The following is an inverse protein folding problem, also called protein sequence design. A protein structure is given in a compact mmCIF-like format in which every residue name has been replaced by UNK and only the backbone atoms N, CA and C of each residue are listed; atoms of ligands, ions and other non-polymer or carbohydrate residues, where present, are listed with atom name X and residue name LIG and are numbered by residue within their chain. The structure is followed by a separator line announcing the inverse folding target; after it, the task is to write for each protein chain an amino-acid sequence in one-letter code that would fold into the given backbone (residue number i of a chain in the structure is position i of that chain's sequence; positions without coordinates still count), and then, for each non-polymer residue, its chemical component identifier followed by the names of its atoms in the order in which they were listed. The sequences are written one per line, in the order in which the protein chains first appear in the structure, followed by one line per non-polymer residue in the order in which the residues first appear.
data_IF_016202802753
#
_entry.id   IF_016202802753
#
_cell.length_a   1.000
_cell.length_b   1.000
_cell.length_c   1.000
_cell.angle_alpha   90.00
_cell.angle_beta   90.00
_cell.angle_gamma   90.00
#
_symmetry.space_group_name_H-M   'P 1'
#
loop_
_entity.id
_entity.type
_entity.pdbx_description
1 polymer ?
#
# COMPACT_ATOMS: atom_id res chain seq x y z
N UNK A 1 20.35 -7.84 -12.57
CA UNK A 1 19.27 -7.86 -13.84
C UNK A 1 20.25 -8.87 -15.17
N UNK A 2 20.70 -8.94 -15.57
CA UNK A 2 21.45 -9.53 -16.76
C UNK A 2 21.49 -11.05 -16.36
N UNK A 3 21.88 -11.56 -15.45
CA UNK A 3 22.26 -12.88 -15.29
C UNK A 3 20.83 -13.40 -15.38
N UNK A 4 19.81 -12.69 -15.08
CA UNK A 4 17.90 -13.81 -15.53
C UNK A 4 18.11 -14.03 -17.16
N UNK A 5 18.38 -12.81 -17.57
CA UNK A 5 18.60 -13.13 -19.14
C UNK A 5 19.60 -14.52 -19.56
N UNK A 6 20.65 -14.70 -18.94
CA UNK A 6 21.54 -15.46 -19.03
C UNK A 6 20.92 -16.53 -18.79
N UNK A 7 20.25 -17.21 -17.11
CA UNK A 7 19.29 -18.47 -17.14
C UNK A 7 18.79 -18.45 -17.99
N UNK A 8 17.64 -17.50 -18.40
CA UNK A 8 16.66 -17.73 -19.46
C UNK A 8 17.41 -18.14 -20.59
N UNK A 9 18.23 -17.72 -21.09
CA UNK A 9 18.86 -18.26 -22.35
C UNK A 9 19.64 -19.41 -22.07
N UNK A 10 19.96 -20.50 -20.93
CA UNK A 10 20.17 -21.48 -20.71
C UNK A 10 19.24 -22.80 -21.00
N UNK A 11 18.10 -22.61 -21.00
CA UNK A 11 16.41 -22.82 -20.91
C UNK A 11 15.95 -23.53 -19.94
N UNK A 12 16.74 -22.47 -18.47
CA UNK A 12 15.92 -22.64 -17.41
C UNK A 12 14.56 -21.57 -17.55
N UNK A 13 13.55 -22.72 -16.64
CA UNK A 13 12.05 -21.79 -16.87
C UNK A 13 12.25 -20.66 -15.79
N UNK A 14 12.45 -19.57 -16.04
CA UNK A 14 12.56 -18.66 -15.01
C UNK A 14 11.67 -17.79 -14.69
N UNK A 15 10.61 -17.46 -14.01
CA UNK A 15 9.48 -16.40 -13.20
C UNK A 15 10.20 -15.34 -12.73
N UNK A 16 9.52 -14.15 -12.88
CA UNK A 16 10.28 -13.30 -12.66
C UNK A 16 8.71 -11.93 -11.75
N UNK A 17 8.66 -11.82 -10.59
CA UNK A 17 8.00 -11.36 -10.21
C UNK A 17 8.21 -9.66 -10.06
N UNK A 18 7.43 -8.51 -10.77
CA UNK A 18 7.79 -7.37 -10.41
C UNK A 18 6.63 -6.64 -9.47
N UNK A 19 6.51 -6.33 -9.06
CA UNK A 19 5.58 -5.49 -8.09
C UNK A 19 4.78 -4.51 -8.18
N UNK A 20 5.69 -3.55 -8.60
CA UNK A 20 5.19 -2.56 -9.38
C UNK A 20 6.12 -1.91 -10.04
N UNK A 21 6.59 -0.57 -11.41
CA UNK A 21 7.46 -0.13 -11.75
C UNK A 21 7.77 1.11 -11.06
N UNK A 22 8.93 1.16 -10.70
CA UNK A 22 9.91 2.22 -9.88
C UNK A 22 9.66 3.28 -10.57
N UNK A 23 9.42 3.49 -11.73
CA UNK A 23 9.40 4.47 -12.54
C UNK A 23 8.17 5.29 -11.74
N UNK A 24 7.22 4.75 -11.04
CA UNK A 24 6.07 5.85 -10.53
C UNK A 24 6.73 6.24 -9.30
N UNK A 25 7.62 6.17 -8.13
CA UNK A 25 8.07 6.18 -7.18
C UNK A 25 9.43 7.36 -7.82
N UNK A 26 9.94 7.02 -8.63
CA UNK A 26 10.56 8.30 -9.22
C UNK A 26 9.63 9.47 -10.01
N UNK A 27 8.73 9.00 -10.80
CA UNK A 27 7.48 10.79 -10.91
C UNK A 27 7.27 11.38 -9.89
N UNK A 28 6.55 10.40 -8.77
CA UNK A 28 5.98 10.91 -7.63
C UNK A 28 7.35 11.37 -6.70
N UNK A 29 8.61 11.22 -6.58
CA UNK A 29 9.69 12.18 -6.03
C UNK A 29 10.42 13.07 -6.47
N UNK A 30 10.61 12.79 -8.22
CA UNK A 30 10.72 14.11 -8.41
C UNK A 30 9.72 15.46 -8.44
N UNK A 31 8.33 15.22 -8.51
CA UNK A 31 7.32 15.74 -8.66
C UNK A 31 7.11 16.17 -7.07
N UNK A 32 7.59 15.94 -6.15
CA UNK A 32 7.92 16.13 -4.50
C UNK A 32 8.92 16.79 -4.42
N UNK A 33 10.04 16.83 -5.26
CA UNK A 33 10.78 17.62 -4.82
C UNK A 33 11.52 18.56 -4.96
N UNK A 34 11.75 20.06 -4.36
CA UNK A 34 12.32 21.08 -4.37
C UNK A 34 13.53 21.21 -4.91
N UNK A 35 13.58 22.57 -5.88
CA UNK A 35 14.99 22.11 -6.42
C UNK A 35 15.52 21.90 -7.29
N UNK A 36 16.30 21.89 -8.02
CA UNK A 36 17.04 21.17 -9.43
C UNK A 36 17.80 20.38 -8.76
N UNK A 37 19.01 20.45 -7.87
CA UNK A 37 19.84 19.88 -7.45
C UNK A 37 18.73 18.33 -7.08
N UNK A 38 18.09 18.42 -6.06
CA UNK A 38 17.49 17.16 -5.42
C UNK A 38 16.83 16.24 -6.33
N UNK A 39 16.14 17.39 -7.76
CA UNK A 39 15.35 16.28 -9.10
C UNK A 39 16.86 15.36 -9.60
N UNK A 40 18.23 16.04 -9.82
CA UNK A 40 19.66 15.39 -10.27
C UNK A 40 19.88 14.32 -9.63
N UNK A 41 20.12 14.48 -7.97
CA UNK A 41 20.05 13.12 -7.22
C UNK A 41 19.16 11.85 -7.24
N UNK A 42 17.72 12.64 -7.47
CA UNK A 42 16.68 11.48 -7.97
C UNK A 42 16.80 10.56 -9.33
N UNK A 43 16.95 11.54 -10.22
CA UNK A 43 17.50 10.55 -11.51
C UNK A 43 18.40 10.37 -11.50
N UNK A 44 19.68 10.42 -10.60
CA UNK A 44 20.74 9.64 -10.73
C UNK A 44 20.34 8.02 -10.02
N UNK A 45 19.66 8.52 -9.04
CA UNK A 45 19.22 7.05 -7.76
C UNK A 45 18.71 6.08 -8.80
N UNK A 46 17.90 6.66 -9.79
CA UNK A 46 16.63 5.83 -10.69
C UNK A 46 17.17 5.42 -11.99
N UNK A 47 18.90 5.60 -12.31
CA UNK A 47 19.37 5.49 -13.75
C UNK A 47 19.48 3.62 -13.72
N UNK A 48 18.92 2.82 -12.71
CA UNK A 48 18.92 1.86 -13.31
C UNK A 48 17.59 1.44 -14.15
N UNK A 49 17.00 2.31 -13.98
CA UNK A 49 15.64 2.33 -14.70
C UNK A 49 16.09 1.87 -16.24
N UNK A 50 16.75 2.62 -16.66
CA UNK A 50 16.85 1.67 -18.11
C UNK A 50 17.86 0.38 -18.60
N UNK A 51 18.22 -0.06 -17.07
CA UNK A 51 18.68 -1.40 -17.35
C UNK A 51 17.42 -2.32 -17.26
N UNK A 52 16.77 -1.79 -15.92
CA UNK A 52 15.43 -2.74 -15.71
C UNK A 52 14.56 -2.79 -16.63
N UNK A 53 14.17 -1.69 -18.05
CA UNK A 53 13.50 -1.78 -19.01
C UNK A 53 14.08 -2.40 -20.38
N UNK A 54 15.09 -2.99 -20.10
CA UNK A 54 16.10 -3.69 -21.33
C UNK A 54 15.68 -4.88 -20.80
N UNK A 55 15.94 -5.44 -19.74
CA UNK A 55 15.78 -6.72 -19.21
C UNK A 55 14.51 -7.31 -19.52
N UNK A 56 13.27 -6.41 -18.91
CA UNK A 56 12.10 -6.75 -18.40
C UNK A 56 11.46 -6.80 -20.13
N UNK A 57 11.78 -6.43 -21.29
CA UNK A 57 11.43 -6.62 -22.21
C UNK A 57 11.53 -8.13 -22.98
N UNK A 58 12.51 -8.37 -22.71
CA UNK A 58 13.80 -9.73 -23.36
C UNK A 58 13.00 -11.16 -22.05
N UNK A 59 12.56 -10.65 -21.11
CA UNK A 59 11.96 -11.72 -20.06
C UNK A 59 10.27 -12.22 -20.79
N UNK A 60 10.45 -13.71 -20.42
CA UNK A 60 9.47 -14.45 -21.11
C UNK A 60 8.37 -14.53 -19.92
N UNK A 61 8.46 -14.85 -18.61
CA UNK A 61 7.82 -15.09 -18.01
C UNK A 61 7.73 -14.17 -16.54
N UNK A 62 6.70 -13.32 -17.14
CA UNK A 62 6.34 -12.16 -15.63
C UNK A 62 5.14 -12.25 -14.98
N UNK A 63 5.28 -11.93 -14.10
CA UNK A 63 4.13 -12.11 -12.38
C UNK A 63 4.39 -10.26 -12.19
N UNK A 64 3.36 -10.46 -12.04
CA UNK A 64 2.26 -8.97 -11.12
C UNK A 64 1.53 -8.85 -10.36
N UNK A 65 1.60 -7.87 -9.29
CA UNK A 65 0.41 -8.25 -8.13
C UNK A 65 -0.70 -7.60 -7.98
N UNK A 66 -1.09 -6.69 -8.94
CA UNK A 66 -2.29 -6.23 -9.07
C UNK A 66 -2.33 -5.61 -10.96
N UNK A 67 -3.74 -5.14 -11.72
CA UNK A 67 -3.86 -4.55 -12.44
C UNK A 67 -3.02 -3.72 -12.73
N UNK A 68 -3.54 -2.84 -11.38
CA UNK A 68 -2.61 -1.28 -12.00
C UNK A 68 -1.31 -1.39 -11.94
N UNK A 69 -0.47 -2.22 -11.26
CA UNK A 69 0.98 -2.46 -11.65
C UNK A 69 1.30 -3.22 -13.30
N UNK A 70 0.00 -4.13 -13.53
CA UNK A 70 0.11 -4.39 -14.93
C UNK A 70 -0.13 -3.88 -15.83
N UNK A 71 -0.88 -2.86 -15.99
CA UNK A 71 -0.73 -1.75 -16.76
C UNK A 71 0.26 -0.30 -16.71
N UNK A 72 0.80 -0.31 -15.41
CA UNK A 72 2.16 0.29 -15.54
C UNK A 72 3.38 -0.25 -15.93
N UNK A 73 3.60 -1.08 -15.94
CA UNK A 73 4.40 -1.70 -16.10
C UNK A 73 4.70 -1.77 -17.65
N UNK A 74 3.61 -2.31 -18.26
CA UNK A 74 3.16 -2.46 -19.52
C UNK A 74 3.25 -1.06 -20.16
N UNK A 75 3.10 -0.14 -19.67
CA UNK A 75 3.02 0.81 -20.21
C UNK A 75 4.96 1.36 -20.15
N UNK A 76 5.11 1.68 -19.23
CA UNK A 76 6.15 2.13 -18.57
C UNK A 76 7.62 1.18 -19.21
N UNK A 77 7.24 -0.13 -19.41
CA UNK A 77 8.55 -0.87 -20.26
C UNK A 77 8.21 -1.29 -21.43
N UNK A 78 6.81 -0.82 -22.23
CA UNK A 78 6.48 -1.15 -23.52
C UNK A 78 6.62 -2.09 -23.88
N UNK A 79 5.91 -2.95 -23.06
CA UNK A 79 5.41 -4.69 -23.29
C UNK A 79 4.18 -5.19 -23.61
N UNK A 80 3.00 -5.76 -23.84
CA UNK A 80 1.92 -5.96 -23.49
C UNK A 80 1.31 -6.93 -22.57
N UNK A 81 0.50 -6.02 -21.83
CA UNK A 81 -0.29 -6.30 -20.59
C UNK A 81 -0.92 -7.69 -20.92
N UNK A 82 -0.90 -8.30 -22.00
CA UNK A 82 -0.90 -9.98 -21.61
C UNK A 82 -0.20 -10.70 -21.57
N UNK A 83 1.09 -10.25 -21.80
CA UNK A 83 2.79 -10.72 -21.51
C UNK A 83 2.49 -10.82 -19.72
N UNK A 84 2.27 -10.15 -19.22
CA UNK A 84 2.37 -10.00 -17.56
C UNK A 84 1.03 -10.95 -16.96
N UNK A 85 1.56 -12.07 -16.29
CA UNK A 85 0.47 -12.93 -15.31
C UNK A 85 -0.21 -12.19 -14.38
N UNK A 86 -0.98 -11.85 -13.89
CA UNK A 86 -1.54 -11.29 -12.55
C UNK A 86 -1.72 -12.20 -11.47
N UNK A 87 -1.06 -12.09 -10.62
CA UNK A 87 -1.44 -12.96 -9.50
C UNK A 87 -1.03 -12.02 -8.44
N UNK A 88 -2.29 -11.96 -7.73
CA UNK A 88 -2.33 -11.02 -6.41
C UNK A 88 -1.54 -11.46 -5.28
N UNK A 89 -0.74 -10.31 -4.49
CA UNK A 89 -0.47 -10.64 -3.13
C UNK A 89 -1.15 -11.85 -2.40
N UNK A 90 -0.91 -12.18 -1.71
CA UNK A 90 -1.26 -12.97 -0.76
C UNK A 90 -1.07 -12.04 1.04
N UNK A 91 -2.32 -12.44 1.69
CA UNK A 91 -2.41 -11.72 2.80
C UNK A 91 -2.70 -13.13 3.77
N UNK A 92 -1.55 -12.96 5.47
CA UNK A 92 -2.36 -13.87 6.14
C UNK A 92 -3.17 -13.77 6.84
N UNK A 93 -4.55 -14.05 6.50
CA UNK A 93 -5.82 -14.21 6.86
C UNK A 93 -5.36 -15.26 8.34
N UNK A 94 -4.59 -15.95 8.45
CA UNK A 94 -4.25 -17.02 10.06
C UNK A 94 -3.81 -15.75 10.86
N UNK A 95 -2.78 -14.66 10.37
CA UNK A 95 -2.13 -14.21 11.24
C UNK A 95 -2.81 -12.82 11.67
N UNK A 96 -3.36 -12.12 10.50
CA UNK A 96 -4.15 -10.95 10.63
C UNK A 96 -5.23 -11.27 10.99
N UNK A 97 -5.90 -11.50 11.83
CA UNK A 97 -7.42 -11.95 12.29
C UNK A 97 -8.00 -11.11 13.37
N UNK A 98 -9.41 -10.87 13.36
CA UNK A 98 -9.76 -9.64 14.39
C UNK A 98 -9.46 -10.50 15.83
N UNK A 99 -9.10 -9.33 16.55
CA UNK A 99 -8.56 -10.07 18.22
C UNK A 99 -9.64 -9.58 18.99
N UNK A 100 -10.98 -10.43 19.05
CA UNK A 100 -12.07 -10.09 20.35
C UNK A 100 -11.48 -9.42 22.01
N UNK A 101 -10.27 -10.17 21.91
CA UNK A 101 -10.02 -9.77 23.94
C UNK A 101 -9.55 -8.37 23.72
N UNK A 102 -9.09 -7.50 22.41
CA UNK A 102 -8.72 -6.58 22.68
C UNK A 102 -9.53 -5.57 22.38
N UNK A 103 -9.54 -4.11 23.20
CA UNK A 103 -11.14 -3.30 23.46
C UNK A 103 -10.66 -2.32 22.23
N UNK A 104 -11.12 -2.47 20.86
CA UNK A 104 -11.38 -1.54 20.01
C UNK A 104 -11.48 0.18 20.98
N UNK A 105 -10.74 0.98 20.48
CA UNK A 105 -11.00 2.44 20.94
C UNK A 105 -11.77 3.07 20.28
N UNK A 106 -12.62 4.00 20.54
CA UNK A 106 -13.67 4.89 20.45
C UNK A 106 -13.17 5.70 19.36
N UNK A 107 -12.34 6.58 19.56
CA UNK A 107 -11.56 7.66 18.38
C UNK A 107 -10.00 7.64 18.41
N UNK A 108 -9.53 5.98 17.65
CA UNK A 108 -8.24 5.97 17.16
C UNK A 108 -7.87 5.56 15.76
N UNK A 109 -7.40 6.65 15.15
CA UNK A 109 -7.11 6.78 14.03
C UNK A 109 -5.94 5.92 13.66
N UNK A 110 -5.72 4.91 12.59
CA UNK A 110 -4.21 4.12 12.86
C UNK A 110 -3.75 4.15 11.41
N UNK A 111 -2.48 4.71 11.13
CA UNK A 111 -2.07 4.78 9.64
C UNK A 111 -0.53 3.70 9.46
N UNK A 112 -0.38 3.47 8.65
CA UNK A 112 1.16 2.49 7.94
C UNK A 112 1.14 3.33 7.44
N UNK A 113 2.62 4.29 7.58
CA UNK A 113 2.90 5.31 6.85
C UNK A 113 4.61 5.38 6.78
N UNK A 114 5.49 4.96 6.18
CA UNK A 114 6.55 5.17 6.40
C UNK A 114 6.89 6.67 5.96
N UNK A 115 7.13 7.57 7.30
CA UNK A 115 7.50 9.20 7.33
C UNK A 115 8.35 9.79 6.38
N UNK A 116 8.02 10.79 5.54
CA UNK A 116 9.18 11.39 5.01
C UNK A 116 8.67 10.62 3.31
N UNK A 117 8.28 9.68 3.29
CA UNK A 117 8.26 9.36 2.09
C UNK A 117 6.52 9.45 1.40
N UNK A 118 6.99 10.64 0.44
CA UNK A 118 5.85 11.36 -0.55
C UNK A 118 4.68 10.60 -1.39
N UNK A 119 5.22 9.02 -1.53
CA UNK A 119 4.55 8.06 -1.94
C UNK A 119 3.49 7.92 -0.95
N UNK A 120 3.50 7.49 0.22
CA UNK A 120 2.92 7.25 1.19
C UNK A 120 1.62 8.49 1.71
N UNK A 121 1.73 9.44 1.57
CA UNK A 121 0.87 10.19 2.01
C UNK A 121 0.80 10.90 3.17
N UNK A 122 1.24 10.51 3.89
CA UNK A 122 1.21 10.83 5.40
C UNK A 122 0.78 12.82 5.81
N UNK A 123 1.58 13.62 4.64
CA UNK A 123 0.92 14.88 4.67
C UNK A 123 -0.16 15.12 4.73
N UNK A 124 -0.77 14.44 3.94
CA UNK A 124 -2.32 14.90 3.60
C UNK A 124 -3.31 13.89 4.80
N UNK A 125 -3.06 13.28 5.68
CA UNK A 125 -3.06 12.60 7.11
C UNK A 125 -3.23 13.74 8.11
N UNK A 126 -2.09 13.97 8.27
CA UNK A 126 -1.56 14.41 9.11
C UNK A 126 -2.47 16.47 9.21
N UNK A 127 -2.88 16.74 7.77
CA UNK A 127 -3.17 17.66 7.49
C UNK A 127 -4.49 17.67 7.48
N UNK A 128 -5.36 16.81 7.27
CA UNK A 128 -6.96 16.19 7.55
C UNK A 128 -6.94 16.08 9.56
N UNK A 129 -6.01 15.39 9.89
CA UNK A 129 -6.51 15.47 11.40
C UNK A 129 -6.23 16.22 11.69
N UNK A 130 -5.28 17.32 12.01
CA UNK A 130 -5.46 18.76 12.15
C UNK A 130 -6.94 19.85 12.30
N UNK A 131 -7.83 19.18 10.83
CA UNK A 131 -8.63 20.10 11.37
C UNK A 131 -9.47 18.70 11.77
N UNK A 132 -10.16 17.82 11.51
CA UNK A 132 -10.62 16.61 12.47
C UNK A 132 -10.85 17.22 14.00
N UNK A 133 -9.20 17.48 14.44
CA UNK A 133 -9.33 17.72 16.11
C UNK A 133 -9.83 18.78 16.67
N UNK A 134 -10.67 19.25 15.39
CA UNK A 134 -11.43 20.80 15.86
C UNK A 134 -12.95 20.48 16.22
N UNK A 135 -13.20 18.74 15.98
CA UNK A 135 -14.60 18.51 16.25
C UNK A 135 -15.00 17.21 16.85
N UNK A 136 -13.64 16.67 16.92
CA UNK A 136 -13.27 15.45 17.98
C UNK A 136 -11.62 15.70 18.66
N UNK A 137 -11.60 16.63 19.97
CA UNK A 137 -10.75 16.84 19.96
C UNK A 137 -9.91 15.84 20.87
N UNK A 138 -10.64 14.54 21.56
CA UNK A 138 -10.38 13.60 21.92
C UNK A 138 -9.95 11.92 20.62
N UNK A 139 -9.88 12.75 19.61
CA UNK A 139 -9.31 12.01 18.44
C UNK A 139 -7.44 11.35 18.18
N UNK A 140 -7.20 10.03 18.79
CA UNK A 140 -5.93 9.96 18.36
C UNK A 140 -5.58 9.96 17.18
N UNK A 141 -4.19 9.82 17.20
CA UNK A 141 -3.39 9.38 15.76
C UNK A 141 -2.30 8.35 15.92
N UNK A 142 -1.81 7.45 15.54
CA UNK A 142 -1.47 6.74 15.68
C UNK A 142 -0.60 6.03 14.50
N UNK A 143 0.56 5.93 14.19
CA UNK A 143 1.39 6.00 12.99
C UNK A 143 2.48 4.83 13.35
N UNK A 144 2.60 4.09 12.33
CA UNK A 144 3.85 2.74 11.99
C UNK A 144 4.25 3.39 11.53
N UNK A 145 5.57 3.92 11.81
CA UNK A 145 6.97 4.84 11.03
C UNK A 145 7.14 5.48 11.75
N UNK A 146 8.58 6.01 11.30
CA UNK A 146 9.30 7.15 12.52
C UNK A 146 9.62 8.40 11.51
N UNK A 147 9.20 9.38 11.91
CA UNK A 147 9.45 10.70 10.92
C UNK A 147 11.00 10.68 10.82
N UNK A 148 12.06 11.41 9.87
CA UNK A 148 13.55 11.67 10.23
C UNK A 148 13.71 13.48 11.06
N UNK A 149 14.67 13.09 11.58
CA UNK A 149 14.78 14.13 12.57
C UNK A 149 15.26 15.40 11.40
N UNK A 150 14.70 16.62 11.31
CA UNK A 150 14.57 17.86 10.49
C UNK A 150 13.72 17.35 8.95
N UNK A 151 13.46 16.23 9.11
CA UNK A 151 12.48 16.05 7.95
C UNK A 151 11.54 16.74 7.53
N UNK A 152 10.53 16.80 6.49
CA UNK A 152 9.42 17.03 6.14
C UNK A 152 8.43 16.91 6.95
N UNK A 153 8.04 15.95 7.67
CA UNK A 153 6.86 15.28 8.30
C UNK A 153 7.26 16.00 9.68
N UNK A 154 8.35 15.89 10.09
CA UNK A 154 8.61 16.86 11.53
C UNK A 154 8.04 18.06 11.86
N UNK A 155 8.58 19.08 10.61
CA UNK A 155 8.31 20.24 9.90
C UNK A 155 7.21 20.37 10.07
N UNK A 156 5.96 19.42 9.39
CA UNK A 156 4.62 19.65 8.89
C UNK A 156 4.00 19.70 10.05
N UNK A 157 4.04 18.62 11.25
CA UNK A 157 3.64 18.44 12.27
C UNK A 157 4.37 19.78 13.10
N UNK A 158 5.09 20.67 13.26
CA UNK A 158 5.20 21.71 14.11
C UNK A 158 4.52 22.55 13.62
N UNK A 159 4.38 22.81 12.38
CA UNK A 159 3.77 23.79 11.73
C UNK A 159 2.28 24.18 11.78
N UNK A 160 1.63 22.60 12.13
CA UNK A 160 0.42 22.19 12.44
C UNK A 160 -0.35 22.07 13.71
N UNK A 161 0.83 21.88 14.87
CA UNK A 161 0.80 22.24 16.58
C UNK A 161 0.45 20.27 16.76
N UNK A 162 0.83 19.53 15.98
CA UNK A 162 0.99 18.06 16.29
C UNK A 162 1.87 17.28 16.73
N UNK A 163 2.74 18.35 17.10
CA UNK A 163 4.42 17.42 18.09
C UNK A 163 3.38 16.08 19.08
N UNK A 164 2.85 16.70 20.19
CA UNK A 164 2.44 15.95 20.68
C UNK A 164 1.15 15.30 20.48
N UNK A 165 0.62 15.57 19.54
CA UNK A 165 -0.85 14.39 19.49
C UNK A 165 -0.59 13.84 18.21
N UNK A 166 0.54 13.30 17.84
CA UNK A 166 0.49 11.85 17.06
C UNK A 166 1.37 10.88 17.60
N UNK A 167 1.14 10.20 17.93
CA UNK A 167 1.57 8.98 18.43
C UNK A 167 2.48 8.41 17.25
N UNK A 168 3.85 7.56 17.20
CA UNK A 168 4.43 6.89 16.12
C UNK A 168 5.48 5.88 16.74
N UNK A 169 5.52 4.85 16.18
CA UNK A 169 6.05 3.54 16.77
C UNK A 169 6.62 2.92 15.75
N UNK A 170 7.66 2.56 15.95
CA UNK A 170 8.35 1.86 14.84
C UNK A 170 9.22 0.68 15.42
N UNK A 171 9.76 -0.50 15.03
CA UNK A 171 10.54 -1.60 15.03
C UNK A 171 9.69 -2.41 16.13
N UNK A 172 8.24 -2.63 15.83
CA UNK A 172 7.01 -3.27 16.57
C UNK A 172 7.48 -4.79 15.96
N UNK A 173 6.79 -5.60 16.41
CA UNK A 173 6.28 -7.00 15.73
C UNK A 173 5.06 -7.17 15.49
N UNK A 174 4.84 -8.24 14.23
CA UNK A 174 3.47 -8.84 13.38
C UNK A 174 2.36 -8.63 14.93
N UNK A 175 2.78 -9.01 15.97
CA UNK A 175 1.67 -9.52 17.44
C UNK A 175 1.10 -7.76 17.85
N UNK A 176 2.78 -7.03 17.78
CA UNK A 176 2.07 -5.38 18.49
C UNK A 176 1.40 -4.67 16.81
N UNK A 177 1.84 -4.93 15.96
CA UNK A 177 1.29 -4.65 14.88
C UNK A 177 -0.48 -5.13 14.70
N UNK A 178 -0.58 -6.59 14.86
CA UNK A 178 -2.12 -6.93 14.72
C UNK A 178 -3.09 -6.36 16.30
N UNK A 179 -2.21 -5.93 17.58
CA UNK A 179 -2.71 -5.00 18.53
C UNK A 179 -3.32 -3.75 18.11
N UNK A 180 -2.54 -2.91 17.49
CA UNK A 180 -2.50 -1.84 16.91
C UNK A 180 -3.50 -1.86 16.10
N UNK A 181 -3.89 -2.53 15.30
CA UNK A 181 -5.11 -2.77 13.98
C UNK A 181 -6.49 -3.07 14.98
N UNK A 182 -6.03 -3.92 15.95
CA UNK A 182 -7.63 -4.34 16.53
C UNK A 182 -7.89 -3.07 17.84
N UNK A 183 -7.53 -2.02 18.12
CA UNK A 183 -7.23 -1.20 19.30
C UNK A 183 -7.90 0.05 18.40
N UNK A 184 -7.71 0.08 16.82
CA UNK A 184 -7.97 1.06 15.92
C UNK A 184 -9.40 1.24 15.34
N UNK A 185 -10.02 2.46 15.39
CA UNK A 185 -11.62 2.82 15.26
C UNK A 185 -11.13 2.76 13.89
N UNK A 186 -10.66 3.34 12.85
CA UNK A 186 -10.67 3.26 11.66
C UNK A 186 -8.96 3.37 11.17
N UNK A 187 -8.61 2.46 9.98
CA UNK A 187 -7.46 2.61 9.45
C UNK A 187 -7.62 3.36 8.08
N UNK A 188 -6.71 4.41 8.43
CA UNK A 188 -6.55 5.25 6.97
C UNK A 188 -5.44 4.92 5.86
N UNK A 189 -5.48 4.77 4.97
CA UNK A 189 -4.52 4.19 3.66
C UNK A 189 -4.40 6.04 2.76
N UNK A 190 -3.47 7.08 3.76
CA UNK A 190 -3.13 8.58 2.64
C UNK A 190 -2.84 8.41 1.15
N UNK A 191 -2.22 7.25 1.03
CA UNK A 191 -1.18 6.58 -0.43
C UNK A 191 -1.47 7.53 -1.50
N UNK A 192 -0.30 8.07 -1.96
CA UNK A 192 -0.23 8.82 -3.73
C UNK A 192 -0.69 7.57 -4.58
N UNK A 193 0.42 6.43 -4.03
CA UNK A 193 0.43 5.22 -5.41
C UNK A 193 0.96 3.93 -3.92
N UNK A 194 0.02 3.20 -4.34
CA UNK A 194 0.56 1.92 -3.52
C UNK A 194 0.55 0.50 -5.19
N UNK A 195 1.66 -0.27 -5.04
CA UNK A 195 1.71 -1.18 -5.57
C UNK A 195 0.59 -2.48 -5.49
N UNK A 196 0.10 -2.79 -4.43
CA UNK A 196 -1.05 -3.63 -4.03
C UNK A 196 -1.66 -2.90 -2.94
N UNK A 197 -1.23 -2.83 -1.76
CA UNK A 197 -1.60 -1.83 -0.72
C UNK A 197 -1.84 -3.16 0.45
N UNK A 198 -1.00 -3.83 0.89
CA UNK A 198 -0.67 -4.70 2.01
C UNK A 198 -1.83 -4.20 3.64
N UNK A 199 -0.89 -2.85 4.04
CA UNK A 199 -1.72 -2.04 5.19
C UNK A 199 -3.09 -2.53 4.88
N UNK A 200 -3.65 -1.91 3.95
CA UNK A 200 -5.30 -1.94 3.46
C UNK A 200 -5.87 -3.31 4.26
N UNK A 201 -5.18 -4.41 3.22
CA UNK A 201 -5.45 -5.65 3.33
C UNK A 201 -5.49 -6.20 4.52
N UNK A 202 -3.96 -6.26 5.42
CA UNK A 202 -3.93 -6.35 6.50
C UNK A 202 -5.43 -5.62 7.64
N UNK A 203 -5.57 -4.51 7.59
CA UNK A 203 -6.79 -3.92 8.37
C UNK A 203 -7.95 -4.58 8.55
N UNK A 204 -8.26 -4.79 6.78
CA UNK A 204 -9.49 -5.54 6.34
C UNK A 204 -9.32 -7.31 6.77
N UNK A 205 -8.12 -7.68 7.18
CA UNK A 205 -7.90 -8.88 7.50
C UNK A 205 -8.42 -9.17 8.84
N UNK A 206 -8.15 -8.14 10.02
CA UNK A 206 -8.68 -7.79 10.94
C UNK A 206 -9.74 -6.71 11.69
N UNK A 207 -11.17 -7.22 10.34
CA UNK A 207 -11.84 -6.56 10.73
C UNK A 207 -11.93 -4.94 10.78
N UNK A 208 -11.17 -4.11 10.85
CA UNK A 208 -11.08 -2.68 10.53
C UNK A 208 -11.44 -2.00 9.52
N UNK A 209 -12.18 -1.11 9.85
CA UNK A 209 -12.55 -0.65 8.18
C UNK A 209 -11.86 0.53 8.04
N UNK A 210 -11.75 0.65 7.02
CA UNK A 210 -10.49 1.14 6.05
C UNK A 210 -11.49 2.49 5.37
N UNK A 211 -10.61 3.31 5.46
CA UNK A 211 -10.55 4.90 4.44
C UNK A 211 -9.26 5.00 3.55
N UNK A 212 -8.94 4.74 2.56
CA UNK A 212 -8.16 4.56 1.30
C UNK A 212 -8.33 5.51 0.23
N UNK A 213 -7.09 6.03 -0.28
CA UNK A 213 -6.99 6.71 -1.51
C UNK A 213 -7.51 6.01 -2.63
N UNK A 214 -7.56 6.06 -3.59
CA UNK A 214 -7.90 5.39 -4.93
C UNK A 214 -6.37 5.49 -5.80
N UNK A 215 -5.46 5.61 -4.77
CA UNK A 215 -3.82 5.67 -5.19
C UNK A 215 -3.41 3.98 -5.50
N UNK A 216 -2.71 3.43 -6.98
CA UNK A 216 -2.36 2.29 -7.64
C UNK A 216 -3.61 1.59 -7.54
N UNK A 217 -3.14 0.49 -6.88
CA UNK A 217 -3.97 -0.76 -6.75
C UNK A 217 -4.61 -0.94 -5.14
N UNK A 218 -5.11 0.57 -4.64
CA UNK A 218 -5.94 0.00 -3.69
C UNK A 218 -7.38 -0.03 -3.89
N UNK A 219 -7.84 0.36 -4.77
CA UNK A 219 -9.26 0.69 -5.01
C UNK A 219 -9.77 -1.23 -5.54
N UNK A 220 -8.60 -2.33 -6.29
CA UNK A 220 -8.66 -3.52 -6.45
C UNK A 220 -8.34 -4.01 -5.52
N UNK A 221 -7.85 -3.87 -4.20
CA UNK A 221 -8.26 -4.41 -2.65
C UNK A 221 -8.89 -3.96 -1.66
N UNK A 222 -9.11 -2.81 -1.62
CA UNK A 222 -10.23 -2.11 -1.17
C UNK A 222 -11.85 -2.34 -1.54
N UNK A 223 -11.82 -2.18 -2.83
CA UNK A 223 -13.17 -2.54 -3.79
C UNK A 223 -14.30 -1.52 -2.85
N UNK A 224 -15.64 -2.33 -2.77
CA UNK A 224 -16.99 -1.62 -2.24
C UNK A 224 -16.59 -2.29 -0.25
N UNK A 225 -16.07 -3.02 0.08
CA UNK A 225 -15.91 -3.23 1.25
C UNK A 225 -14.60 -1.86 2.44
N UNK A 226 -14.58 -0.61 1.80
CA UNK A 226 -14.12 0.69 2.61
C UNK A 226 -14.60 1.72 1.65
N UNK A 227 -14.45 2.70 1.98
CA UNK A 227 -14.19 4.28 1.80
C UNK A 227 -12.99 4.35 0.61
N UNK A 228 -12.91 4.85 -0.19
CA UNK A 228 -12.26 5.44 -1.46
C UNK A 228 -12.57 7.08 -1.63
N UNK A 229 -10.69 8.02 -1.40
CA UNK A 229 -10.85 9.35 -1.52
C UNK A 229 -10.16 9.83 -3.06
N UNK A 230 -10.35 10.55 -3.64
CA UNK A 230 -9.30 11.09 -4.51
C UNK A 230 -7.72 11.12 -3.71
N UNK A 231 -6.69 10.83 -4.55
CA UNK A 231 -5.56 11.15 -4.13
C UNK A 231 -5.47 12.31 -3.39
N UNK A 232 -4.13 12.90 -2.39
CA UNK A 232 -4.20 14.47 -1.97
C UNK A 232 -5.40 14.90 -1.83
N UNK A 233 -6.44 14.90 -1.35
CA UNK A 233 -7.95 15.44 -0.94
C UNK A 233 -7.86 15.11 0.03
N UNK A 234 -7.35 16.12 1.19
CA UNK A 234 -7.20 16.21 2.43
C UNK A 234 -9.27 16.55 2.93
N UNK A 235 -10.00 17.02 2.00
CA UNK A 235 -11.20 17.75 2.55
C UNK A 235 -12.10 16.11 2.58
N UNK A 236 -11.79 15.48 1.23
CA UNK A 236 -12.82 14.23 1.70
C UNK A 236 -11.94 13.32 2.26
N UNK A 237 -10.92 13.40 2.90
CA UNK A 237 -10.50 12.35 3.97
C UNK A 237 -11.28 13.27 5.15
N UNK A 238 -10.88 14.42 5.51
CA UNK A 238 -11.76 14.95 6.81
C UNK A 238 -13.45 14.57 7.00
N UNK A 239 -14.02 14.57 5.33
CA UNK A 239 -15.71 14.45 5.50
C UNK A 239 -15.50 12.80 5.56
N UNK A 240 -15.04 11.76 4.59
CA UNK A 240 -15.24 10.61 5.28
C UNK A 240 -14.85 9.72 6.67
N UNK A 241 -13.72 9.94 7.06
CA UNK A 241 -13.62 10.11 8.15
C UNK A 241 -14.36 10.11 9.38
N UNK A 242 -14.68 11.45 8.93
CA UNK A 242 -16.04 12.45 10.23
C UNK A 242 -17.24 11.49 10.13
N UNK A 243 -17.81 10.75 8.60
CA UNK A 243 -18.92 10.17 8.69
C UNK A 243 -18.73 8.96 9.16
N UNK A 244 -17.89 8.20 9.24
CA UNK A 244 -17.40 6.83 9.92
C UNK A 244 -16.88 6.39 11.31
N UNK A 245 -16.98 7.99 11.93
CA UNK A 245 -16.61 7.91 13.54
C UNK A 245 -18.28 8.23 14.09
N UNK A 246 -19.17 9.02 13.22
CA UNK A 246 -20.14 9.44 13.91
C UNK A 246 -20.96 7.93 13.59
N UNK A 247 -21.05 7.16 12.87
CA UNK A 247 -21.97 5.65 12.27
C UNK A 247 -20.97 4.96 12.35
N UNK A 248 -20.80 4.11 14.06
CA UNK A 248 -20.91 3.15 14.74
C UNK A 248 -20.98 1.65 13.45
N UNK A 249 -22.62 1.38 13.30
CA UNK A 249 -23.03 0.23 12.52
C UNK A 249 -22.21 0.15 11.21
N UNK A 250 -21.84 1.24 10.62
CA UNK A 250 -21.26 1.19 9.42
C UNK A 250 -19.87 1.06 9.32
N UNK A 251 -19.46 0.99 9.98
CA UNK A 251 -17.93 0.78 10.51
C UNK A 251 -17.83 -0.65 10.67
N UNK A 252 -18.79 -0.84 11.96
CA UNK A 252 -19.33 -2.54 12.10
C UNK A 252 -19.52 -3.07 10.84
N UNK A 253 -20.09 -2.97 10.14
CA UNK A 253 -20.59 -3.92 9.21
C UNK A 253 -19.14 -3.69 8.00
N UNK A 254 -18.80 -3.12 7.74
CA UNK A 254 -17.66 -2.47 6.90
C UNK A 254 -16.40 -3.41 7.34
N UNK A 255 -15.86 -3.55 8.44
CA UNK A 255 -15.35 -4.25 9.38
C UNK A 255 -15.48 -5.60 8.41
N UNK A 256 -16.39 -6.19 8.67
CA UNK A 256 -16.89 -7.73 8.25
C UNK A 256 -16.47 -7.66 6.73
N UNK A 257 -17.35 -6.78 6.01
CA UNK A 257 -17.14 -7.19 4.66
C UNK A 257 -16.03 -6.95 4.26
N UNK A 258 -15.12 -6.00 4.56
CA UNK A 258 -13.24 -6.15 4.75
C UNK A 258 -12.96 -7.09 4.76
N UNK A 259 -13.27 -8.28 5.22
CA UNK A 259 -12.76 -9.52 6.14
C UNK A 259 -12.81 -10.52 5.25
N UNK A 260 -14.23 -10.45 5.30
CA UNK A 260 -14.82 -11.85 3.88
C UNK A 260 -14.26 -11.19 2.53
N UNK A 261 -14.12 -10.37 1.99
CA UNK A 261 -13.38 -9.81 0.76
C UNK A 261 -11.53 -10.65 0.97
N UNK A 262 -11.14 -10.26 1.71
CA UNK A 262 -9.87 -10.47 1.56
C UNK A 262 -9.44 -12.27 2.10
N UNK A 263 -10.36 -12.55 3.01
CA UNK A 263 -10.45 -14.38 3.13
C UNK A 263 -10.20 -14.67 1.46
N UNK A 264 -11.82 -14.24 0.68
CA UNK A 264 -12.16 -14.77 -0.61
C UNK A 264 -11.39 -14.97 -1.48
N UNK A 265 -10.77 -13.74 -1.58
CA UNK A 265 -9.86 -13.08 -2.99
C UNK A 265 -8.48 -12.76 -2.71
N UNK A 266 -7.84 -12.68 -1.37
CA UNK A 266 -6.64 -12.01 -1.17
C UNK A 266 -5.63 -12.79 -0.17
N UNK A 267 -6.68 -14.04 0.02
CA UNK A 267 -5.27 -14.95 1.14
C UNK A 267 -4.75 -15.40 0.51
N UNK A 268 -3.02 -15.92 1.25
CA UNK A 268 -1.92 -16.79 0.67
C UNK A 268 -2.44 -17.86 0.45
N UNK A 269 -3.79 -18.86 0.53
CA UNK A 269 -4.11 -20.17 -0.25
C UNK A 269 -4.65 -19.78 -1.09
N UNK A 270 -5.25 -18.60 -1.86
CA UNK A 270 -5.49 -17.85 -3.08
C UNK A 270 -4.54 -17.51 -4.16
N UNK A 271 -3.95 -17.18 -3.27
CA UNK A 271 -2.26 -16.33 -4.11
C UNK A 271 -1.23 -17.72 -4.60
N UNK A 272 -1.07 -18.77 -3.49
CA UNK A 272 -0.44 -19.78 -3.83
C UNK A 272 -1.17 -20.44 -5.02
N UNK A 273 -2.54 -21.01 -4.81
CA UNK A 273 -3.04 -22.10 -6.06
C UNK A 273 -2.86 -21.19 -7.07
N UNK A 274 -3.07 -19.89 -6.89
CA UNK A 274 -2.79 -19.33 -8.89
C UNK A 274 -1.29 -19.50 -9.36
N UNK A 275 -0.73 -18.78 -8.35
CA UNK A 275 1.05 -19.22 -8.52
C UNK A 275 1.31 -20.47 -9.22
N UNK A 276 1.00 -21.91 -8.01
CA UNK A 276 1.04 -22.93 -8.46
C UNK A 276 0.33 -23.32 -9.78
N UNK A 277 -0.12 -22.56 -10.12
CA UNK A 277 -0.84 -23.38 -11.62
C UNK A 277 -0.02 -22.64 -12.46
N UNK A 278 0.30 -21.11 -13.04
CA UNK A 278 0.90 -20.45 -13.40
C UNK A 278 2.47 -21.45 -13.68
N UNK A 279 3.09 -21.86 -12.56
CA UNK A 279 4.99 -22.46 -12.30
C UNK A 279 4.19 -23.49 -13.58
N UNK A 280 3.24 -24.70 -13.23
CA UNK A 280 3.02 -25.36 -14.56
C UNK A 280 2.40 -25.34 -15.70
N UNK A 281 2.03 -23.97 -15.93
CA UNK A 281 1.92 -23.87 -17.53
C UNK A 281 3.28 -23.91 -18.28
N UNK A 282 3.94 -22.78 -17.14
CA UNK A 282 5.38 -22.30 -17.67
C UNK A 282 6.61 -23.70 -17.46
N UNK A 283 6.50 -24.50 -16.96
CA UNK A 283 6.86 -25.81 -16.74
C UNK A 283 6.07 -26.93 -18.66
N UNK A 284 5.30 -27.05 -18.34
CA UNK A 284 4.96 -27.42 -19.91
C UNK A 284 5.52 -26.60 -20.58
N UNK A 285 5.36 -25.55 -20.94
CA UNK A 285 6.31 -24.89 -22.26
C UNK A 285 7.30 -25.17 -22.04
N UNK A 286 8.29 -25.36 -21.29
CA UNK A 286 9.81 -25.41 -21.31
C UNK A 286 10.24 -27.05 -22.16
N UNK A 287 9.10 -27.65 -21.82
CA UNK A 287 9.58 -29.38 -22.21
C UNK A 287 9.43 -29.64 -23.63
N UNK A 288 8.79 -28.33 -24.17
CA UNK A 288 8.58 -28.21 -25.71
C UNK A 288 9.47 -27.55 -26.66
#
# INVERSE_FOLDING_TARGET
LYGMLELQNMGLPLVTTLHHPITSDLRIAVRAARGWWRKLLIYRWHSFLWMQRQVVRELHNIVTVSECSRQDIARDFGIQPAGIQLVYNGIDTEEFKPSPQVARKSLRLMATASADQPLKGLRYLLTAYARLLRQYPDLELLVVGQPRAGGETEKLLRKLGLVDKVQFVSGISTEQLIEYYAEATLVVVPSVYEGFGLPAGEAMACEVPVVSTSGGALPEVVGDAGVQVPVRNVQALVTEISTLLDDPEKRELMGRQGRERIVEKFCWHVTASRMTHYYYQVLQHADR
#
